data_IF_005425924623
#
_entry.id   IF_005425924623
#
_cell.length_a   1.000
_cell.length_b   1.000
_cell.length_c   1.000
_cell.angle_alpha   90.00
_cell.angle_beta   90.00
_cell.angle_gamma   90.00
#
_symmetry.space_group_name_H-M   'P 1'
#
loop_
_entity.id
_entity.type
_entity.pdbx_description
1 polymer ?
#
# COMPACT_ATOMS: atom_id res chain seq x y z
N UNK A 1 15.77 4.10 2.58
CA UNK A 1 15.56 4.46 3.92
C UNK A 1 16.40 4.99 4.84
N UNK A 2 17.36 4.57 4.89
CA UNK A 2 18.54 5.21 6.03
C UNK A 2 18.87 6.55 5.19
N UNK A 3 19.00 7.01 4.11
CA UNK A 3 18.86 8.22 3.74
C UNK A 3 18.30 9.07 3.74
N UNK A 4 16.55 8.93 4.10
CA UNK A 4 15.94 9.58 4.48
C UNK A 4 15.58 9.40 6.13
N UNK A 5 16.36 9.61 6.71
CA UNK A 5 15.99 9.10 8.58
C UNK A 5 14.66 8.35 8.72
N UNK A 6 13.77 7.64 7.89
CA UNK A 6 13.06 6.72 8.59
C UNK A 6 13.31 5.49 9.13
N UNK A 7 13.11 6.06 10.56
CA UNK A 7 13.35 4.64 11.43
C UNK A 7 12.12 3.77 11.30
N UNK A 8 12.47 2.64 10.52
CA UNK A 8 11.70 1.49 10.78
C UNK A 8 11.70 1.27 12.09
N UNK A 9 10.43 0.88 12.29
CA UNK A 9 9.98 0.45 13.85
C UNK A 9 10.12 -1.31 13.69
N UNK A 10 10.80 -1.44 14.08
CA UNK A 10 11.24 -3.35 14.18
C UNK A 10 10.42 -3.64 15.34
N UNK A 11 8.93 -3.58 15.58
CA UNK A 11 8.06 -4.09 16.46
C UNK A 11 7.98 -5.23 15.96
N UNK A 12 7.59 -6.52 17.11
CA UNK A 12 7.60 -7.76 16.72
C UNK A 12 6.21 -7.96 16.24
N UNK A 13 6.27 -9.01 14.95
CA UNK A 13 5.46 -9.72 13.93
C UNK A 13 3.72 -9.44 14.43
N UNK A 14 3.28 -8.62 14.35
CA UNK A 14 1.64 -8.58 14.69
C UNK A 14 1.78 -6.60 15.30
N UNK A 15 2.78 -6.34 15.57
CA UNK A 15 2.76 -4.99 16.82
C UNK A 15 3.16 -3.76 16.61
N UNK A 16 3.10 -3.39 15.08
CA UNK A 16 4.02 -2.43 14.96
C UNK A 16 2.43 -1.51 14.19
N UNK A 17 2.50 -0.44 14.66
CA UNK A 17 1.25 0.23 13.98
C UNK A 17 1.52 0.43 12.88
N UNK A 18 2.99 1.16 12.53
CA UNK A 18 3.01 1.86 11.25
C UNK A 18 3.15 0.41 9.93
N UNK A 19 3.60 -0.85 10.36
CA UNK A 19 3.73 -2.15 9.63
C UNK A 19 2.32 -2.48 9.58
N UNK A 20 1.24 -2.17 10.17
CA UNK A 20 -0.39 -2.82 10.63
C UNK A 20 -0.86 -1.78 9.69
N UNK A 21 -0.49 -0.23 9.68
CA UNK A 21 -1.48 0.25 8.70
C UNK A 21 -1.16 0.08 6.85
N UNK A 22 0.06 -0.17 6.35
CA UNK A 22 0.57 -0.22 5.60
C UNK A 22 0.23 -1.34 4.88
N UNK A 23 -0.04 -2.85 5.70
CA UNK A 23 -0.45 -3.95 5.55
C UNK A 23 -1.85 -4.20 5.39
N UNK A 24 -2.51 -3.73 5.91
CA UNK A 24 -4.33 -3.29 6.39
C UNK A 24 -4.11 -2.37 5.02
N UNK A 25 -3.87 -1.48 4.60
CA UNK A 25 -3.62 -0.39 3.40
C UNK A 25 -3.51 -1.30 2.15
N UNK A 26 -2.29 -1.79 2.10
CA UNK A 26 -2.32 -2.89 0.81
C UNK A 26 -3.10 -3.79 0.58
N UNK A 27 -3.79 -4.74 1.78
CA UNK A 27 -4.02 -5.94 1.79
C UNK A 27 -6.45 -5.00 1.23
N UNK A 28 -6.28 -4.07 1.62
CA UNK A 28 -7.92 -3.31 1.19
C UNK A 28 -7.38 -3.18 -0.30
N UNK A 29 -6.77 -2.52 -0.63
CA UNK A 29 -6.38 -1.98 -2.15
C UNK A 29 -6.24 -3.38 -2.89
N UNK A 30 -5.67 -4.26 -2.71
CA UNK A 30 -5.58 -5.54 -3.61
C UNK A 30 -6.70 -6.24 -3.49
N UNK A 31 -7.66 -6.21 -2.32
CA UNK A 31 -8.69 -7.30 -2.44
C UNK A 31 -10.36 -6.20 -3.03
N UNK A 32 -10.39 -5.12 -2.68
CA UNK A 32 -11.15 -4.17 -3.15
C UNK A 32 -10.95 -3.41 -4.34
N UNK A 33 -9.94 -2.92 -4.56
CA UNK A 33 -9.65 -2.10 -5.89
C UNK A 33 -8.75 -2.73 -7.39
N UNK A 34 -7.88 -3.86 -6.90
CA UNK A 34 -7.17 -4.39 -7.81
C UNK A 34 -7.70 -5.70 -8.65
N UNK A 35 -7.77 -5.12 -9.81
CA UNK A 35 -8.59 -6.30 -11.09
C UNK A 35 -7.99 -7.07 -10.73
N UNK A 36 -8.89 -8.49 -11.27
CA UNK A 36 -8.10 -9.90 -10.84
C UNK A 36 -7.38 -10.38 -11.97
N UNK A 37 -7.68 -9.97 -13.10
CA UNK A 37 -6.68 -10.26 -14.18
C UNK A 37 -5.45 -9.52 -14.34
N UNK A 38 -4.97 -8.22 -13.37
CA UNK A 38 -3.86 -7.26 -13.07
C UNK A 38 -4.01 -6.16 -14.03
N UNK A 39 -3.72 -4.94 -14.06
CA UNK A 39 -3.87 -3.77 -15.26
C UNK A 39 -2.82 -4.07 -16.50
N UNK A 40 -3.59 -3.66 -17.31
CA UNK A 40 -3.04 -3.57 -19.13
C UNK A 40 -1.75 -2.74 -19.26
N UNK A 41 -1.48 -2.18 -18.34
CA UNK A 41 -0.41 -1.09 -18.47
C UNK A 41 -0.20 -0.76 -16.86
N UNK A 42 1.03 -0.13 -17.03
CA UNK A 42 1.61 0.93 -15.42
C UNK A 42 0.82 2.09 -15.16
N UNK A 43 0.33 2.98 -16.92
CA UNK A 43 -0.10 3.78 -16.49
C UNK A 43 -1.45 3.95 -15.61
N UNK A 44 -2.08 2.68 -16.37
CA UNK A 44 -3.54 2.44 -15.59
C UNK A 44 -3.69 1.80 -14.09
N UNK A 45 -2.76 1.36 -14.04
CA UNK A 45 -2.25 1.09 -12.18
C UNK A 45 -2.06 2.23 -11.68
N UNK A 46 -1.20 3.03 -12.23
CA UNK A 46 -0.78 4.51 -11.35
C UNK A 46 -1.86 5.22 -10.91
N UNK A 47 -2.45 5.45 -12.03
CA UNK A 47 -4.01 6.21 -12.20
C UNK A 47 -5.16 5.45 -11.42
N UNK A 48 -5.60 4.23 -11.64
CA UNK A 48 -6.29 3.77 -10.47
C UNK A 48 -5.58 3.52 -8.63
N UNK A 49 -4.59 3.28 -8.73
CA UNK A 49 -3.98 3.35 -7.36
C UNK A 49 -4.04 5.14 -6.34
N UNK A 50 -3.93 6.10 -7.87
CA UNK A 50 -3.96 7.43 -7.34
C UNK A 50 -5.38 8.04 -7.30
N UNK A 51 -6.15 7.25 -7.69
CA UNK A 51 -7.82 7.50 -7.71
C UNK A 51 -8.12 6.99 -6.18
N UNK A 52 -8.00 5.37 -5.74
CA UNK A 52 -7.71 5.30 -4.43
C UNK A 52 -7.38 5.73 -3.38
N UNK A 53 -6.26 5.97 -3.08
CA UNK A 53 -5.78 7.11 -2.56
C UNK A 53 -6.40 8.62 -1.99
N UNK A 54 -7.09 9.15 -3.30
CA UNK A 54 -7.36 10.35 -3.30
C UNK A 54 -9.04 9.91 -2.97
N UNK A 55 -9.78 9.17 -2.75
CA UNK A 55 -11.12 8.93 -2.82
C UNK A 55 -10.82 8.42 -1.56
N UNK A 56 -9.92 7.89 -0.54
CA UNK A 56 -10.09 7.35 0.58
C UNK A 56 -8.94 8.13 1.47
#
# INVERSE_FOLDING_TARGET
>A
MWRYRIKESMSRRGNCWDISLMVRFFRSLKNEWAPVTGYFSLNEGVHTITEYIIEY
#
